data_IF_757946250697
#
_entry.id   IF_757946250697
#
_cell.length_a   1.000
_cell.length_b   1.000
_cell.length_c   1.000
_cell.angle_alpha   90.00
_cell.angle_beta   90.00
_cell.angle_gamma   90.00
#
_symmetry.space_group_name_H-M   'P 1'
#
loop_
_entity.id
_entity.type
_entity.pdbx_description
1 polymer ?
#
# COMPACT_ATOMS: atom_id res chain seq x y z
N UNK A 1 -2.88 -7.89 -8.91
CA UNK A 1 -2.22 -8.62 -10.33
C UNK A 1 -0.58 -8.18 -10.99
N UNK A 2 0.53 -8.75 -10.59
CA UNK A 2 1.57 -8.68 -10.15
C UNK A 2 1.77 -6.75 -9.36
N UNK A 3 3.16 -6.71 -9.45
CA UNK A 3 3.12 -5.70 -8.53
C UNK A 3 4.33 -4.65 -9.31
N UNK A 4 3.95 -3.03 -9.10
CA UNK A 4 5.16 -2.22 -9.48
C UNK A 4 5.59 -2.32 -11.02
N UNK A 5 4.71 -2.50 -11.62
CA UNK A 5 4.74 -3.04 -13.17
C UNK A 5 5.56 -1.70 -13.97
N UNK A 6 5.24 -0.40 -13.28
CA UNK A 6 5.77 0.79 -14.01
C UNK A 6 7.48 1.12 -13.72
N UNK A 7 7.78 -0.46 -12.71
CA UNK A 7 9.34 -0.15 -12.70
C UNK A 7 9.98 -1.12 -13.71
N UNK A 8 10.81 -0.57 -14.19
CA UNK A 8 11.64 -1.40 -15.21
C UNK A 8 12.34 -3.19 -14.16
N UNK A 9 12.96 -2.83 -13.49
CA UNK A 9 13.15 -4.09 -12.85
C UNK A 9 11.82 -5.07 -12.23
N UNK A 10 10.84 -4.53 -12.53
CA UNK A 10 9.68 -5.49 -12.17
C UNK A 10 8.83 -5.83 -13.41
N UNK A 11 9.32 -5.24 -14.08
CA UNK A 11 8.37 -5.53 -15.86
C UNK A 11 8.87 -4.91 -17.07
N UNK A 12 9.20 -5.57 -18.25
CA UNK A 12 9.47 -4.87 -19.68
C UNK A 12 8.77 -3.53 -19.65
N UNK A 13 9.63 -2.50 -20.06
CA UNK A 13 8.98 -1.43 -20.51
C UNK A 13 9.19 -1.03 -21.87
N UNK A 14 8.18 -0.62 -22.49
CA UNK A 14 6.95 0.37 -21.92
C UNK A 14 6.14 -0.68 -21.15
N UNK A 15 5.42 -0.85 -20.50
CA UNK A 15 4.89 -2.38 -19.54
C UNK A 15 3.52 -1.73 -19.97
N UNK A 16 2.94 -0.57 -20.02
CA UNK A 16 0.99 -0.24 -20.53
C UNK A 16 0.34 -1.47 -20.83
N UNK A 17 0.88 -1.88 -22.46
CA UNK A 17 0.67 -3.14 -23.34
C UNK A 17 0.44 -4.61 -22.72
N UNK A 18 1.57 -4.68 -22.55
CA UNK A 18 2.28 -6.12 -22.26
C UNK A 18 1.38 -6.35 -20.70
N UNK A 19 1.11 -5.45 -19.96
CA UNK A 19 0.75 -5.50 -18.60
C UNK A 19 -0.70 -5.65 -18.84
N UNK A 20 -1.18 -4.90 -19.61
CA UNK A 20 -3.41 -5.20 -20.12
C UNK A 20 -3.37 -6.48 -20.16
N UNK A 21 -2.91 -6.80 -21.37
CA UNK A 21 -2.03 -8.43 -21.93
C UNK A 21 -2.53 -9.10 -20.84
N UNK A 22 -1.40 -9.07 -20.14
CA UNK A 22 -1.97 -10.23 -18.49
C UNK A 22 -2.92 -9.63 -17.91
N UNK A 23 -3.44 -8.71 -17.23
CA UNK A 23 -4.82 -8.00 -16.95
C UNK A 23 -5.87 -8.76 -17.82
N UNK A 24 -5.89 -8.71 -18.99
CA UNK A 24 -7.16 -9.98 -19.63
C UNK A 24 -6.71 -11.11 -19.46
N UNK A 25 -5.98 -11.64 -20.00
CA UNK A 25 -5.63 -13.19 -19.61
C UNK A 25 -6.22 -13.86 -17.83
N UNK A 26 -5.63 -12.77 -17.18
CA UNK A 26 -5.78 -13.10 -15.46
C UNK A 26 -7.71 -12.94 -15.27
N UNK A 27 -7.95 -11.43 -16.08
CA UNK A 27 -9.46 -10.96 -15.56
C UNK A 27 -10.21 -12.56 -16.08
N UNK A 28 -10.46 -13.07 -17.43
CA UNK A 28 -11.08 -14.09 -17.75
C UNK A 28 -10.73 -15.35 -17.21
N UNK A 29 -9.50 -15.34 -16.61
CA UNK A 29 -9.29 -17.21 -16.49
C UNK A 29 -9.99 -17.35 -14.36
N UNK A 30 -9.84 -15.90 -13.80
CA UNK A 30 -10.07 -15.73 -12.60
C UNK A 30 -11.34 -15.57 -12.50
N UNK A 31 -12.27 -14.86 -13.29
CA UNK A 31 -13.94 -14.49 -13.55
C UNK A 31 -14.04 -15.93 -13.88
N UNK A 32 -14.00 -16.85 -15.00
CA UNK A 32 -13.84 -18.20 -14.88
C UNK A 32 -13.64 -19.16 -13.80
N UNK A 33 -13.01 -18.82 -12.88
CA UNK A 33 -13.15 -19.94 -11.62
C UNK A 33 -14.23 -19.52 -10.93
N UNK A 34 -14.39 -18.28 -10.28
CA UNK A 34 -14.78 -17.78 -9.62
C UNK A 34 -15.42 -16.07 -10.72
N UNK A 35 -16.82 -16.56 -10.62
CA UNK A 35 -17.51 -14.68 -10.75
C UNK A 35 -17.66 -13.45 -10.08
N UNK A 36 -17.35 -13.91 -8.88
CA UNK A 36 -17.95 -13.15 -7.70
C UNK A 36 -16.26 -12.05 -7.33
N UNK A 37 -15.30 -13.05 -8.17
CA UNK A 37 -14.05 -12.53 -7.60
C UNK A 37 -13.31 -11.31 -8.30
N UNK A 38 -13.02 -10.36 -7.38
CA UNK A 38 -12.14 -8.91 -7.48
C UNK A 38 -10.94 -8.80 -7.92
N UNK A 39 -10.77 -8.59 -9.12
CA UNK A 39 -9.30 -8.13 -9.78
C UNK A 39 -8.73 -7.33 -9.41
N UNK A 40 -7.88 -7.15 -8.62
CA UNK A 40 -6.77 -5.89 -8.12
C UNK A 40 -5.75 -5.43 -8.75
N UNK A 41 -5.38 -4.23 -9.72
CA UNK A 41 -4.57 -3.95 -9.97
C UNK A 41 -3.43 -3.85 -9.58
N UNK A 42 -1.90 -4.14 -9.61
CA UNK A 42 -0.78 -4.36 -9.76
C UNK A 42 -0.44 -2.96 -8.71
N UNK A 43 0.46 -2.87 -7.74
CA UNK A 43 0.44 -1.49 -6.95
C UNK A 43 1.20 -0.79 -8.13
N UNK A 44 0.78 0.14 -8.41
CA UNK A 44 1.34 1.28 -8.77
C UNK A 44 2.36 2.36 -7.81
N UNK A 45 3.68 2.58 -8.19
CA UNK A 45 4.51 3.55 -6.68
C UNK A 45 5.08 4.20 -8.00
N UNK A 46 5.79 5.47 -7.16
CA UNK A 46 6.30 6.85 -7.34
C UNK A 46 5.41 7.51 -8.12
N UNK A 47 5.49 7.73 -9.16
CA UNK A 47 4.40 8.79 -9.72
C UNK A 47 2.97 8.13 -10.58
N UNK A 48 2.73 7.10 -9.64
CA UNK A 48 1.41 6.31 -9.71
C UNK A 48 0.62 6.82 -10.76
N UNK A 49 -0.25 8.50 -10.48
CA UNK A 49 -1.17 9.06 -10.70
C UNK A 49 -1.08 9.30 -12.23
N UNK A 50 0.60 9.66 -12.87
CA UNK A 50 0.92 9.68 -14.23
C UNK A 50 0.84 8.18 -15.11
N UNK A 51 1.40 6.97 -14.08
CA UNK A 51 1.81 5.35 -14.83
C UNK A 51 0.36 5.14 -15.22
N UNK A 52 -0.62 5.38 -14.52
CA UNK A 52 -2.01 4.71 -14.55
C UNK A 52 -2.74 5.45 -15.91
N UNK A 53 -2.36 6.72 -16.38
CA UNK A 53 -2.89 7.17 -17.50
C UNK A 53 -1.98 6.28 -18.86
N UNK A 54 -1.18 5.10 -18.70
CA UNK A 54 -0.82 4.61 -19.82
C UNK A 54 -1.37 3.23 -19.60
N UNK A 55 -1.64 2.92 -18.71
CA UNK A 55 -2.99 1.72 -18.75
C UNK A 55 -4.29 2.07 -19.26
N UNK A 56 -4.91 3.61 -18.58
CA UNK A 56 -6.04 4.04 -19.40
C UNK A 56 -6.20 3.91 -20.49
N UNK A 57 -4.82 4.78 -21.43
CA UNK A 57 -5.32 5.01 -22.92
C UNK A 57 -4.42 3.20 -23.63
N UNK A 58 -4.71 2.29 -23.03
CA UNK A 58 -5.16 0.92 -23.95
C UNK A 58 -6.25 0.78 -23.61
N UNK A 59 -7.51 0.66 -25.34
CA UNK A 59 -8.66 0.40 -25.23
C UNK A 59 -8.76 -1.51 -24.55
N UNK A 60 -10.05 -0.95 -23.70
CA UNK A 60 -10.51 -2.28 -22.75
C UNK A 60 -9.87 -2.47 -21.55
N UNK A 61 -8.68 -1.57 -21.38
CA UNK A 61 -7.97 -1.35 -20.12
C UNK A 61 -8.96 -1.77 -18.85
N UNK A 62 -9.66 -0.63 -18.59
CA UNK A 62 -10.25 -0.42 -17.66
C UNK A 62 -11.56 -1.86 -17.09
N UNK A 63 -11.67 -2.60 -18.03
CA UNK A 63 -12.98 -3.55 -18.05
C UNK A 63 -12.16 -4.70 -17.09
N UNK A 64 -10.41 -4.86 -17.41
CA UNK A 64 -9.84 -5.71 -16.54
C UNK A 64 -9.27 -5.74 -15.63
N UNK A 65 -10.01 -4.83 -14.36
CA UNK A 65 -9.73 -4.98 -13.16
C UNK A 65 -10.67 -4.08 -12.04
N UNK A 66 -11.24 -4.68 -11.29
CA UNK A 66 -12.15 -4.02 -10.45
C UNK A 66 -11.65 -3.18 -9.24
N UNK A 67 -10.35 -3.21 -8.73
CA UNK A 67 -9.85 -2.20 -7.83
C UNK A 67 -8.37 -1.58 -7.93
N UNK A 68 -8.42 -0.22 -8.06
CA UNK A 68 -6.74 0.52 -8.39
C UNK A 68 -6.29 0.36 -6.86
N UNK A 69 -5.08 -0.13 -6.80
CA UNK A 69 -3.83 -0.23 -5.80
C UNK A 69 -2.51 0.78 -6.17
N UNK A 70 -2.27 1.07 -5.10
CA UNK A 70 -0.72 1.91 -5.29
C UNK A 70 0.29 1.50 -3.88
N UNK A 71 1.15 2.10 -4.05
CA UNK A 71 2.83 1.36 -2.88
C UNK A 71 2.62 3.05 -2.93
N UNK A 72 2.19 3.69 -1.85
CA UNK A 72 2.69 5.22 -1.37
C UNK A 72 3.31 5.19 -0.35
N UNK A 73 4.47 5.64 -0.57
CA UNK A 73 6.37 5.38 -0.39
C UNK A 73 6.28 6.92 -0.17
N UNK A 74 6.25 7.64 1.29
CA UNK A 74 6.79 9.03 0.94
C UNK A 74 7.29 9.76 1.97
N UNK A 75 8.08 10.63 2.22
CA UNK A 75 8.60 11.46 3.07
C UNK A 75 7.50 11.51 4.56
N UNK A 76 6.74 12.07 4.09
CA UNK A 76 5.55 12.51 5.51
C UNK A 76 3.99 11.70 5.28
N UNK A 77 3.23 11.74 6.78
CA UNK A 77 2.35 11.30 6.61
C UNK A 77 1.13 11.94 5.76
N UNK A 78 1.42 13.20 5.75
CA UNK A 78 0.57 14.28 4.96
C UNK A 78 0.68 14.02 3.29
N UNK A 79 1.83 13.30 2.70
CA UNK A 79 2.70 13.36 1.74
C UNK A 79 1.61 12.57 0.92
N UNK A 80 1.49 11.50 2.08
CA UNK A 80 0.56 9.78 1.71
C UNK A 80 -1.01 10.54 0.95
N UNK A 81 -1.25 11.38 2.06
CA UNK A 81 -2.95 11.96 1.49
C UNK A 81 -2.73 12.45 0.69
N UNK A 82 -1.66 13.51 0.11
CA UNK A 82 -1.14 14.07 -0.83
C UNK A 82 -1.81 13.31 -2.48
N UNK A 83 -1.03 12.30 -2.60
CA UNK A 83 -0.50 10.93 -3.11
C UNK A 83 -1.53 10.52 -3.24
N UNK A 84 -2.65 10.16 -2.35
CA UNK A 84 -3.97 9.29 -2.75
C UNK A 84 -5.16 10.01 -3.58
N UNK A 85 -4.94 11.27 -2.76
CA UNK A 85 -5.59 12.40 -3.50
C UNK A 85 -5.30 12.75 -5.00
N UNK A 86 -4.01 12.33 -5.77
CA UNK A 86 -3.53 12.63 -7.34
C UNK A 86 -4.19 11.29 -7.41
N UNK A 87 -3.92 9.94 -7.09
CA UNK A 87 -4.52 8.63 -7.38
C UNK A 87 -6.44 8.89 -7.90
N UNK A 88 -6.75 9.24 -6.74
CA UNK A 88 -8.36 9.80 -6.97
C UNK A 88 -8.72 10.31 -7.86
N UNK A 89 -7.74 11.64 -8.02
CA UNK A 89 -8.16 12.68 -9.47
C UNK A 89 -7.62 11.82 -10.52
N UNK A 90 -6.32 11.40 -10.65
CA UNK A 90 -5.97 10.24 -12.06
C UNK A 90 -7.43 9.62 -12.46
N UNK A 91 -7.41 9.06 -11.08
CA UNK A 91 -9.37 7.70 -11.88
C UNK A 91 -10.15 8.58 -12.14
N UNK A 92 -10.66 9.89 -11.72
CA UNK A 92 -11.64 10.85 -12.27
C UNK A 92 -11.72 11.39 -13.22
N UNK A 93 -10.55 11.79 -13.93
CA UNK A 93 -9.94 12.07 -14.90
C UNK A 93 -10.37 11.23 -16.19
N UNK A 94 -9.89 9.92 -15.57
CA UNK A 94 -9.57 8.74 -16.98
C UNK A 94 -11.29 8.09 -16.74
N UNK A 95 -12.00 8.54 -16.11
CA UNK A 95 -13.56 8.50 -15.87
C UNK A 95 -14.05 6.85 -15.06
N UNK A 96 -13.04 6.74 -13.80
CA UNK A 96 -12.89 5.44 -13.46
C UNK A 96 -13.01 5.56 -11.70
N UNK A 97 -14.03 6.82 -11.91
CA UNK A 97 -14.59 7.39 -10.56
C UNK A 97 -15.04 6.32 -9.58
N UNK A 98 -15.81 5.41 -10.03
CA UNK A 98 -16.48 4.27 -8.91
C UNK A 98 -15.78 3.52 -8.30
N UNK A 99 -14.67 3.11 -9.41
CA UNK A 99 -13.59 2.07 -8.79
C UNK A 99 -13.28 2.24 -7.55
N UNK A 100 -12.92 1.13 -6.45
CA UNK A 100 -12.52 1.80 -4.59
C UNK A 100 -10.70 2.01 -5.09
N UNK A 101 -10.14 2.50 -4.21
CA UNK A 101 -8.48 2.98 -4.35
C UNK A 101 -7.86 2.07 -3.24
N UNK A 102 -7.11 1.16 -3.55
CA UNK A 102 -6.21 0.63 -1.83
C UNK A 102 -5.01 0.80 -2.15
N UNK A 103 -4.37 1.04 -0.94
CA UNK A 103 -3.15 1.72 -0.42
C UNK A 103 -2.80 0.49 0.01
N UNK A 104 -1.54 -0.27 -1.10
CA UNK A 104 -1.36 -2.02 -0.97
C UNK A 104 -0.17 -1.54 -0.38
N UNK A 105 1.08 -0.81 0.23
CA UNK A 105 1.59 -0.30 0.97
C UNK A 105 1.93 1.12 1.16
N UNK A 106 2.79 1.18 2.33
CA UNK A 106 2.90 2.39 3.10
C UNK A 106 3.53 2.17 4.32
N UNK A 107 4.77 2.94 4.65
CA UNK A 107 5.35 2.63 5.55
C UNK A 107 6.64 3.71 5.86
N UNK A 108 7.40 3.68 7.22
CA UNK A 108 8.88 4.80 6.92
C UNK A 108 9.56 3.46 7.96
N UNK A 109 10.51 2.93 7.55
CA UNK A 109 11.64 2.15 7.57
C UNK A 109 12.37 2.89 8.57
N UNK A 110 12.55 2.00 9.87
CA UNK A 110 13.37 2.51 11.13
C UNK A 110 14.57 2.60 10.91
N UNK A 111 15.32 2.89 9.62
CA UNK A 111 16.76 2.41 8.97
C UNK A 111 17.56 3.25 9.15
N UNK A 112 17.23 5.02 9.90
CA UNK A 112 18.36 5.86 9.94
C UNK A 112 19.83 5.25 10.43
N UNK A 113 20.20 5.53 9.98
CA UNK A 113 22.42 4.79 10.44
C UNK A 113 22.37 3.26 10.73
N UNK A 114 21.13 2.17 9.70
CA UNK A 114 21.24 1.15 10.27
C UNK A 114 21.03 0.12 8.94
N UNK A 115 20.86 1.04 7.62
CA UNK A 115 21.15 0.24 6.63
C UNK A 115 21.99 0.67 5.52
N UNK A 116 22.27 -0.04 4.39
CA UNK A 116 23.44 -0.07 3.88
C UNK A 116 22.35 1.27 2.44
N UNK A 117 21.12 1.19 2.01
CA UNK A 117 19.93 1.40 1.72
C UNK A 117 19.67 2.86 2.31
N UNK A 118 19.49 3.75 1.20
CA UNK A 118 19.17 5.06 2.18
C UNK A 118 18.25 5.55 1.78
N UNK A 119 16.81 6.16 1.84
CA UNK A 119 15.69 6.36 1.59
C UNK A 119 15.57 7.82 2.11
N UNK A 120 15.12 9.12 1.85
CA UNK A 120 14.51 10.34 2.24
C UNK A 120 13.47 10.44 2.78
N UNK A 121 12.81 9.28 3.00
CA UNK A 121 11.47 8.69 4.13
C UNK A 121 12.27 7.57 4.88
N UNK A 122 13.75 7.50 5.11
CA UNK A 122 13.99 6.56 6.43
C UNK A 122 13.89 7.38 7.72
N UNK A 123 13.50 6.65 8.75
CA UNK A 123 13.45 7.70 10.08
C UNK A 123 13.97 6.54 10.95
N UNK A 124 14.08 6.92 12.84
CA UNK A 124 14.19 6.54 13.87
C UNK A 124 12.80 5.52 14.02
N UNK A 125 12.96 4.62 15.19
CA UNK A 125 12.33 3.79 15.54
C UNK A 125 10.88 5.40 16.02
N UNK A 126 11.14 5.70 16.72
CA UNK A 126 10.05 6.58 17.52
C UNK A 126 9.91 7.45 15.93
N UNK A 127 10.07 7.94 15.10
CA UNK A 127 9.52 8.57 13.67
C UNK A 127 9.20 7.92 13.32
N UNK A 128 8.98 6.18 12.96
CA UNK A 128 8.16 5.14 12.45
C UNK A 128 7.26 5.11 12.95
N UNK A 129 7.18 5.11 14.76
CA UNK A 129 5.72 5.35 15.69
C UNK A 129 4.95 6.67 15.44
N UNK A 130 5.52 7.87 15.17
CA UNK A 130 4.78 9.20 15.34
C UNK A 130 4.60 8.99 13.91
N UNK A 131 4.58 9.06 12.83
CA UNK A 131 4.35 8.38 11.35
C UNK A 131 3.12 7.52 11.38
N UNK A 132 3.18 6.98 11.86
CA UNK A 132 2.15 6.01 12.28
C UNK A 132 0.82 6.63 12.74
N UNK A 133 1.15 7.22 13.98
CA UNK A 133 0.20 7.47 14.43
C UNK A 133 -0.26 8.83 13.71
N UNK A 134 0.30 9.53 13.43
CA UNK A 134 -0.14 10.85 12.44
C UNK A 134 -0.93 10.25 10.77
N UNK A 135 -0.86 9.53 10.38
CA UNK A 135 -1.16 8.74 9.20
C UNK A 135 -2.82 7.98 9.76
N UNK A 136 -3.02 7.06 10.59
CA UNK A 136 -4.19 6.85 10.49
C UNK A 136 -5.87 7.48 10.45
N UNK A 137 -5.69 8.68 11.60
CA UNK A 137 -6.54 9.29 11.99
C UNK A 137 -6.69 10.00 10.31
N UNK A 138 -5.72 10.41 9.77
CA UNK A 138 -5.92 10.88 8.48
C UNK A 138 -6.60 10.18 7.62
N UNK A 139 -6.10 9.56 7.41
CA UNK A 139 -6.80 8.52 6.83
C UNK A 139 -8.24 7.94 7.05
N UNK A 140 -8.37 8.05 8.42
CA UNK A 140 -9.69 7.33 9.15
C UNK A 140 -10.85 9.22 8.26
N UNK A 141 -10.32 9.94 8.74
CA UNK A 141 -11.08 10.97 8.36
C UNK A 141 -11.48 11.15 6.81
N UNK A 142 -10.87 10.64 5.96
CA UNK A 142 -10.40 10.63 4.26
C UNK A 142 -10.73 9.52 3.37
N UNK A 143 -10.74 8.51 3.98
CA UNK A 143 -11.04 7.26 3.46
C UNK A 143 -12.30 7.00 2.55
N UNK A 144 -13.75 7.54 2.97
CA UNK A 144 -14.51 7.96 2.15
C UNK A 144 -14.56 8.81 0.76
N UNK A 145 -13.54 9.71 1.18
CA UNK A 145 -13.95 10.49 -0.37
C UNK A 145 -12.80 10.14 -0.73
N UNK A 146 -11.56 9.52 -0.62
CA UNK A 146 -10.97 8.85 -1.65
C UNK A 146 -11.24 7.66 -1.87
N UNK A 147 -12.69 6.98 -1.60
CA UNK A 147 -12.96 5.66 -2.27
C UNK A 147 -12.03 4.51 -1.96
N UNK A 148 -11.30 4.86 -0.75
CA UNK A 148 -10.39 3.93 -0.01
C UNK A 148 -11.00 2.88 0.44
N UNK A 149 -10.59 1.64 0.16
CA UNK A 149 -11.35 0.53 0.42
C UNK A 149 -10.37 -0.32 1.78
N UNK A 150 -9.58 0.46 1.67
CA UNK A 150 -8.11 -0.38 2.80
C UNK A 150 -6.92 -0.14 3.01
N UNK A 151 -5.84 -0.10 3.48
CA UNK A 151 -4.58 0.71 3.80
C UNK A 151 -3.89 -0.68 4.51
N UNK A 152 -2.45 -1.18 3.86
CA UNK A 152 -1.66 -2.26 3.91
C UNK A 152 -0.59 -1.55 4.92
N UNK A 153 -0.10 -1.56 6.01
CA UNK A 153 0.46 -0.85 6.29
C UNK A 153 2.59 -2.50 6.20
N UNK A 154 3.18 -1.40 5.06
CA UNK A 154 4.64 -2.61 5.32
C UNK A 154 5.22 -2.23 6.34
N UNK A 155 5.79 -3.60 7.40
CA UNK A 155 5.15 -4.82 7.13
C UNK A 155 5.01 -4.93 8.49
N UNK A 156 4.46 -6.13 8.95
CA UNK A 156 4.24 -6.86 10.21
C UNK A 156 5.28 -7.51 11.22
N UNK A 157 6.39 -7.41 10.29
CA UNK A 157 8.04 -8.59 10.93
C UNK A 157 8.61 -7.89 9.89
N UNK A 158 9.90 -7.03 10.53
CA UNK A 158 11.54 -6.88 9.45
C UNK A 158 12.30 -7.15 10.50
N UNK A 159 13.42 -8.01 8.99
CA UNK A 159 14.38 -8.84 9.42
C UNK A 159 15.27 -7.75 9.73
N UNK A 160 15.38 -7.81 10.95
CA UNK A 160 16.74 -6.59 11.35
C UNK A 160 17.74 -7.07 11.85
N UNK A 161 18.67 -8.35 10.75
CA UNK A 161 19.86 -9.13 11.53
C UNK A 161 20.76 -8.67 9.86
N UNK A 162 19.72 -8.06 9.13
CA UNK A 162 20.67 -7.88 7.64
C UNK A 162 20.42 -6.34 7.45
N UNK A 163 21.81 -5.81 7.25
CA UNK A 163 21.91 -4.14 7.05
C UNK A 163 21.78 -3.77 5.55
N UNK A 164 21.56 -5.08 4.73
CA UNK A 164 21.15 -4.30 2.78
C UNK A 164 20.32 -3.89 2.96
N UNK A 165 19.10 -3.85 2.77
CA UNK A 165 17.89 -3.05 2.80
C UNK A 165 17.78 -2.02 3.74
N UNK A 166 16.88 -1.15 3.27
CA UNK A 166 16.46 -0.23 4.67
C UNK A 166 15.20 -0.72 4.80
N UNK A 167 14.02 -1.29 3.94
CA UNK A 167 12.73 -1.63 4.48
C UNK A 167 13.09 -2.99 5.26
N UNK A 168 14.02 -3.94 5.51
CA UNK A 168 14.19 -4.96 6.32
C UNK A 168 13.67 -4.34 8.11
N UNK A 169 13.98 -3.10 7.93
CA UNK A 169 13.78 -2.03 9.35
C UNK A 169 12.34 -1.39 9.45
N UNK A 170 11.24 -1.89 8.27
CA UNK A 170 10.17 -1.45 8.62
C UNK A 170 8.97 -2.29 8.94
N UNK A 171 9.28 -3.43 10.01
CA UNK A 171 8.36 -4.04 10.04
C UNK A 171 7.58 -3.36 11.84
N UNK A 172 6.44 -3.46 12.06
CA UNK A 172 6.11 -3.34 13.71
C UNK A 172 6.55 -4.28 14.27
N UNK A 173 6.89 -5.24 13.96
CA UNK A 173 7.81 -5.62 14.58
C UNK A 173 9.52 -6.17 14.82
N UNK A 174 10.46 -6.66 14.90
CA UNK A 174 11.55 -7.02 14.76
C UNK A 174 11.24 -8.37 14.68
N UNK A 175 12.55 -8.97 13.58
CA UNK A 175 13.32 -10.31 13.86
C UNK A 175 15.10 -10.37 14.24
N UNK A 176 15.64 -10.27 14.80
CA UNK A 176 17.00 -10.26 14.96
C UNK A 176 17.43 -11.55 15.74
N UNK A 177 18.77 -12.36 15.34
CA UNK A 177 19.16 -13.12 16.25
C UNK A 177 18.10 -14.18 16.15
N UNK A 178 17.14 -15.20 15.75
CA UNK A 178 16.08 -15.51 16.62
C UNK A 178 15.14 -15.24 17.36
N UNK A 179 15.43 -13.82 17.62
CA UNK A 179 14.41 -13.29 18.67
C UNK A 179 13.21 -12.22 18.01
N UNK A 180 12.41 -12.55 17.97
CA UNK A 180 10.98 -11.27 17.97
C UNK A 180 11.04 -10.35 18.90
N UNK A 181 11.00 -9.20 18.75
CA UNK A 181 10.82 -7.82 19.98
C UNK A 181 9.68 -7.09 18.98
N UNK A 182 8.68 -6.39 19.79
CA UNK A 182 7.56 -5.19 19.77
C UNK A 182 8.53 -3.92 19.21
N UNK A 183 8.21 -3.20 18.29
CA UNK A 183 8.57 -1.80 18.08
C UNK A 183 7.89 -1.45 18.58
N UNK A 184 8.66 -0.12 19.00
CA UNK A 184 6.98 1.60 19.28
C UNK A 184 5.79 1.18 18.09
N UNK A 185 6.72 1.45 16.93
CA UNK A 185 5.26 1.19 16.00
C UNK A 185 4.40 0.55 16.27
N UNK A 186 4.66 -0.74 17.06
CA UNK A 186 3.17 -1.72 16.79
C UNK A 186 2.36 -0.94 17.59
N UNK A 187 2.91 -0.25 18.44
CA UNK A 187 1.80 0.32 19.83
C UNK A 187 1.10 1.47 18.97
N UNK A 188 1.63 2.43 18.11
CA UNK A 188 1.28 3.46 17.29
C UNK A 188 0.11 2.51 16.05
N UNK A 189 0.34 1.68 15.95
CA UNK A 189 -0.51 1.23 14.75
C UNK A 189 -1.52 0.83 15.51
N UNK A 190 -1.44 0.03 16.86
CA UNK A 190 -2.46 -0.84 16.99
C UNK A 190 -3.47 0.26 17.79
N UNK A 191 -3.42 1.13 18.31
CA UNK A 191 -4.01 2.31 18.63
C UNK A 191 -4.87 2.87 17.52
N UNK A 192 -4.41 3.70 16.74
CA UNK A 192 -4.96 4.09 15.46
C UNK A 192 -5.55 2.90 14.75
N UNK A 193 -5.89 1.47 14.56
CA UNK A 193 -5.99 0.91 13.87
C UNK A 193 -7.92 0.50 14.76
N UNK A 194 -7.12 0.18 16.02
CA UNK A 194 -8.46 -0.28 16.53
C UNK A 194 -9.69 1.06 16.89
N UNK A 195 -8.65 2.94 16.54
CA UNK A 195 -9.44 3.63 16.93
C UNK A 195 -10.01 3.79 15.51
N UNK A 196 -10.09 3.61 14.35
CA UNK A 196 -10.50 3.83 12.99
C UNK A 196 -11.65 2.54 12.83
N UNK A 197 -11.65 1.24 13.53
CA UNK A 197 -13.00 0.33 13.68
C UNK A 197 -13.72 0.56 14.89
N UNK A 198 -13.72 1.36 15.70
CA UNK A 198 -14.45 1.59 16.78
C UNK A 198 -13.95 0.77 17.94
N UNK A 199 -13.05 -0.18 18.37
CA UNK A 199 -12.91 -1.39 18.78
C UNK A 199 -12.43 -0.68 19.92
N UNK A 200 -12.27 -1.43 21.23
CA UNK A 200 -11.35 -1.28 22.15
C UNK A 200 -10.38 -2.23 22.16
N UNK A 201 -10.67 -3.91 21.69
CA UNK A 201 -9.42 -4.73 21.43
C UNK A 201 -10.42 -5.76 20.49
N UNK A 202 -9.55 -6.69 20.01
CA UNK A 202 -9.81 -7.49 18.82
C UNK A 202 -10.41 -8.91 19.60
N UNK A 203 -11.45 -9.38 19.10
CA UNK A 203 -11.71 -10.94 19.41
C UNK A 203 -10.82 -11.81 18.45
N UNK A 204 -11.64 -12.92 18.64
CA UNK A 204 -10.40 -13.94 18.20
C UNK A 204 -10.53 -13.88 16.45
N UNK A 205 -11.26 -13.49 15.86
CA UNK A 205 -11.53 -13.25 14.69
C UNK A 205 -10.64 -11.16 14.13
N UNK A 206 -9.82 -11.58 13.53
CA UNK A 206 -9.40 -10.12 13.18
C UNK A 206 -10.94 -9.12 12.27
N UNK A 207 -12.01 -9.43 12.03
CA UNK A 207 -13.34 -8.83 11.65
C UNK A 207 -13.90 -8.52 13.18
N UNK A 208 -14.18 -9.21 13.57
CA UNK A 208 -14.10 -9.07 15.35
C UNK A 208 -13.76 -7.73 16.46
N UNK A 209 -14.80 -7.39 16.70
CA UNK A 209 -14.52 -5.88 18.41
C UNK A 209 -15.34 -6.30 19.32
N UNK A 210 -14.46 -6.09 20.32
CA UNK A 210 -14.77 -6.19 21.74
C UNK A 210 -14.89 -4.24 22.01
N UNK A 211 -16.24 -3.72 21.98
CA UNK A 211 -16.29 -2.18 22.06
C UNK A 211 -15.99 -1.53 24.30
#
# INVERSE_FOLDING_TARGET
MWNEENLGYYWPQPYASSYVGLLRSAHSAIHKADPGAKLVLGALTNFAWKSIGQIYGIGGARQQFDVVSVNAFTKRPADVMLYLRYMRNAMNHFKDRAKPLLAAEVSWPSAQGKSRQHFDFDTSEGGQARDIAALLPMIGASYKALGLIGFYYYTWLGNEGDPGLAFNYAGLLRFRQGTITAKPALGAFRTGALALEHCRRKGSLASSCIT
#
